data_IF_476053585169
#
_entry.id   IF_476053585169
#
_cell.length_a   1.000
_cell.length_b   1.000
_cell.length_c   1.000
_cell.angle_alpha   90.00
_cell.angle_beta   90.00
_cell.angle_gamma   90.00
#
_symmetry.space_group_name_H-M   'P 1'
#
loop_
_entity.id
_entity.type
_entity.pdbx_description
1 polymer ?
#
# COMPACT_ATOMS: atom_id res chain seq x y z
N UNK A 1 17.00 -2.37 -5.21
CA UNK A 1 15.38 -3.24 -4.68
C UNK A 1 15.21 -4.63 -5.15
N UNK A 2 15.18 -5.75 -4.50
CA UNK A 2 15.09 -7.05 -4.60
C UNK A 2 13.78 -7.56 -4.76
N UNK A 3 13.18 -8.50 -5.61
CA UNK A 3 12.03 -9.06 -6.03
C UNK A 3 11.86 -10.06 -4.59
N UNK A 4 12.85 -9.76 -3.48
CA UNK A 4 12.40 -10.09 -2.10
C UNK A 4 11.61 -9.31 -1.33
N UNK A 5 12.19 -8.37 -1.03
CA UNK A 5 11.65 -7.26 -0.75
C UNK A 5 10.34 -7.02 -0.79
N UNK A 6 9.79 -6.62 -1.87
CA UNK A 6 8.48 -6.77 -2.61
C UNK A 6 7.52 -7.93 -1.89
N UNK A 7 8.01 -9.16 -1.74
CA UNK A 7 7.22 -10.10 -1.44
C UNK A 7 6.84 -10.56 0.02
N UNK A 8 8.00 -10.00 0.47
CA UNK A 8 7.70 -9.49 2.05
C UNK A 8 6.91 -8.41 2.69
N UNK A 9 7.20 -7.59 1.72
CA UNK A 9 5.93 -6.32 1.79
C UNK A 9 4.67 -6.81 1.45
N UNK A 10 4.49 -7.57 0.61
CA UNK A 10 3.18 -8.39 0.25
C UNK A 10 2.35 -9.43 0.96
N UNK A 11 3.44 -10.19 1.53
CA UNK A 11 3.18 -11.20 3.02
C UNK A 11 2.25 -10.35 3.84
N UNK A 12 3.01 -9.19 4.63
CA UNK A 12 2.33 -8.18 5.63
C UNK A 12 1.09 -8.18 5.33
N UNK A 13 0.74 -7.84 3.96
CA UNK A 13 -0.87 -7.51 3.74
C UNK A 13 -2.12 -8.90 4.20
N UNK A 14 -2.23 -8.25 5.19
CA UNK A 14 -3.40 -9.63 6.10
C UNK A 14 -5.16 -8.95 5.56
N UNK A 15 -5.46 -10.05 5.23
CA UNK A 15 -7.01 -10.04 4.40
C UNK A 15 -8.09 -9.33 6.05
N UNK A 16 -8.94 -8.81 5.59
CA UNK A 16 -10.04 -8.50 6.84
C UNK A 16 -9.01 -7.80 8.13
N UNK A 17 -8.03 -7.06 7.78
CA UNK A 17 -7.48 -6.37 8.30
C UNK A 17 -7.77 -4.92 8.41
N UNK A 18 -8.18 -3.68 9.32
CA UNK A 18 -8.48 -2.58 9.28
C UNK A 18 -6.76 -2.17 9.33
N UNK A 19 -6.20 -1.24 9.05
CA UNK A 19 -5.02 -0.59 8.31
C UNK A 19 -5.00 0.73 8.24
N UNK A 20 -4.05 1.45 9.21
CA UNK A 20 -3.48 2.71 8.16
C UNK A 20 -2.74 2.43 7.23
N UNK A 21 -3.46 3.09 5.54
CA UNK A 21 -2.76 3.12 4.75
C UNK A 21 -2.28 4.27 3.91
N UNK A 22 -1.22 4.31 3.54
CA UNK A 22 -0.80 5.52 2.77
C UNK A 22 -0.74 5.13 1.34
N UNK A 23 -0.79 6.10 0.55
CA UNK A 23 -0.80 5.57 -1.06
C UNK A 23 -0.81 7.17 -1.96
N UNK A 24 -0.14 7.14 -3.05
CA UNK A 24 -0.40 8.03 -3.91
C UNK A 24 -1.62 7.67 -4.78
N UNK A 25 -2.40 8.59 -5.47
CA UNK A 25 -3.51 8.61 -6.48
C UNK A 25 -3.03 9.22 -7.70
N UNK A 26 -3.63 8.39 -8.73
CA UNK A 26 -3.07 8.99 -10.35
C UNK A 26 -2.31 10.47 -10.08
N UNK A 27 -2.99 11.19 -9.92
CA UNK A 27 -2.79 12.78 -9.46
C UNK A 27 -1.65 12.57 -8.79
N UNK A 28 -1.01 11.76 -8.06
CA UNK A 28 0.06 11.70 -7.27
C UNK A 28 -0.11 12.69 -5.60
N UNK A 29 -1.37 12.66 -5.61
CA UNK A 29 -1.86 12.95 -4.20
C UNK A 29 -1.37 11.97 -3.26
N UNK A 30 -1.03 12.49 -2.58
CA UNK A 30 -0.89 11.44 -0.96
C UNK A 30 -1.73 11.59 0.12
N UNK A 31 -2.78 10.08 0.01
CA UNK A 31 -3.47 9.93 0.93
C UNK A 31 -3.32 9.43 2.05
N UNK A 32 -3.74 9.51 3.22
CA UNK A 32 -3.82 8.72 4.44
C UNK A 32 -4.76 8.67 4.92
N UNK A 33 -5.67 7.05 4.60
CA UNK A 33 -6.90 6.64 5.14
C UNK A 33 -7.01 5.57 6.06
N UNK A 34 -7.72 4.91 6.63
CA UNK A 34 -7.55 4.27 7.37
C UNK A 34 -9.17 3.18 6.79
N UNK A 35 -8.45 1.69 6.16
CA UNK A 35 -9.76 1.37 5.59
C UNK A 35 -9.74 -0.02 5.93
N UNK A 36 -10.36 -1.42 5.80
CA UNK A 36 -10.28 -2.53 5.62
C UNK A 36 -9.91 -3.08 4.58
N UNK A 37 -8.96 -3.78 4.32
CA UNK A 37 -8.16 -4.67 3.66
C UNK A 37 -9.36 -5.99 3.19
N UNK A 38 -9.17 -6.33 2.29
CA UNK A 38 -10.20 -7.39 1.76
C UNK A 38 -8.86 -7.98 1.08
N UNK A 39 -8.15 -7.83 0.78
CA UNK A 39 -6.84 -8.55 0.07
C UNK A 39 -6.56 -7.79 -1.36
N UNK A 40 -5.36 -8.79 -1.70
CA UNK A 40 -4.45 -8.91 -3.10
C UNK A 40 -5.15 -8.83 -4.36
N UNK A 41 -5.56 -8.17 -5.22
CA UNK A 41 -6.06 -9.37 -6.67
C UNK A 41 -4.86 -8.47 -8.01
N UNK A 42 -4.48 -10.06 -8.59
CA UNK A 42 -3.84 -10.04 -9.59
C UNK A 42 -4.96 -10.51 -11.16
N UNK A 43 -4.78 -9.13 -11.60
CA UNK A 43 -5.13 -8.72 -13.01
C UNK A 43 -4.08 -8.30 -14.44
N UNK A 44 -4.14 -9.33 -15.00
CA UNK A 44 -3.12 -8.57 -16.43
C UNK A 44 -1.97 -8.51 -15.92
N UNK A 45 -2.18 -8.56 -14.76
CA UNK A 45 0.04 -8.23 -14.86
C UNK A 45 -0.19 -7.51 -13.26
N UNK A 46 -1.28 -6.59 -13.54
CA UNK A 46 -1.04 -5.41 -12.32
C UNK A 46 -1.98 -6.02 -10.59
N UNK A 47 -0.96 -5.52 -9.59
CA UNK A 47 -1.59 -6.08 -8.74
C UNK A 47 -2.02 -4.71 -8.08
N UNK A 48 -3.81 -5.09 -7.39
CA UNK A 48 -4.33 -4.36 -6.71
C UNK A 48 -4.16 -4.86 -5.34
N UNK A 49 -4.55 -3.69 -3.90
CA UNK A 49 -5.26 -3.93 -3.38
C UNK A 49 -6.64 -3.45 -2.65
N UNK A 50 -7.47 -4.34 -2.74
CA UNK A 50 -8.71 -4.11 -2.63
C UNK A 50 -8.86 -3.92 -1.22
N UNK A 51 -10.14 -2.75 -1.04
CA UNK A 51 -10.48 -2.61 -0.01
C UNK A 51 -12.26 -2.65 0.39
N UNK A 52 -12.72 -2.78 1.20
CA UNK A 52 -14.09 -2.92 1.40
C UNK A 52 -14.91 -2.36 0.83
N UNK A 53 -14.26 -1.12 0.47
CA UNK A 53 -15.90 -0.35 -0.29
C UNK A 53 -15.83 -0.49 -1.72
N UNK A 54 -14.96 -1.37 -2.05
CA UNK A 54 -14.67 -1.50 -4.17
C UNK A 54 -13.31 -0.58 -4.19
N UNK A 55 -12.76 0.03 -3.73
CA UNK A 55 -11.34 0.63 -4.03
C UNK A 55 -10.35 -0.48 -4.23
N UNK A 56 -9.76 0.19 -5.21
CA UNK A 56 -8.87 -0.65 -5.99
C UNK A 56 -7.37 0.20 -5.95
N UNK A 57 -6.57 -0.44 -4.93
CA UNK A 57 -5.25 1.01 -5.17
C UNK A 57 -4.05 0.31 -5.80
N UNK A 58 -3.30 0.48 -6.54
CA UNK A 58 -2.50 -0.61 -7.41
C UNK A 58 -1.09 -0.64 -6.04
N UNK A 59 -0.47 -1.46 -6.30
CA UNK A 59 0.61 -2.37 -4.95
C UNK A 59 1.52 -1.16 -5.90
N UNK A 60 1.68 -0.63 -6.44
CA UNK A 60 3.18 0.11 -7.01
C UNK A 60 2.60 1.64 -6.05
N UNK A 61 1.57 1.74 -6.30
CA UNK A 61 1.07 3.07 -5.51
C UNK A 61 0.95 3.07 -3.88
N UNK A 62 0.83 2.05 -3.32
CA UNK A 62 1.30 1.53 -2.32
C UNK A 62 2.35 2.07 -1.33
N UNK A 63 2.40 3.44 -0.81
CA UNK A 63 3.49 3.87 0.21
C UNK A 63 3.90 2.87 1.20
N UNK A 64 2.25 3.13 2.23
CA UNK A 64 2.57 2.16 3.23
C UNK A 64 1.38 1.37 4.03
N UNK A 65 1.74 0.21 4.74
CA UNK A 65 0.61 -0.21 5.10
C UNK A 65 1.03 -0.94 6.67
N UNK A 66 0.20 -0.44 7.79
CA UNK A 66 0.16 -0.28 9.15
C UNK A 66 1.68 0.27 9.43
N UNK A 67 2.34 1.25 8.89
CA UNK A 67 3.74 2.08 9.34
C UNK A 67 4.58 0.70 8.19
N UNK A 68 4.53 -0.23 7.93
CA UNK A 68 5.39 -0.77 6.74
C UNK A 68 5.65 -0.35 5.59
N UNK A 69 6.39 0.24 4.99
CA UNK A 69 7.35 0.92 4.11
C UNK A 69 6.90 -0.08 2.61
N UNK A 70 6.36 0.42 1.81
CA UNK A 70 6.74 -0.35 0.36
C UNK A 70 8.40 0.00 -0.21
N UNK A 71 9.31 -0.88 -0.28
CA UNK A 71 10.30 -0.85 -1.17
C UNK A 71 10.32 -0.49 -2.41
N UNK A 72 9.15 0.17 -3.10
CA UNK A 72 8.79 0.90 -3.63
C UNK A 72 9.18 2.47 -3.65
N UNK A 73 8.83 2.57 -2.64
CA UNK A 73 9.15 4.44 -2.04
C UNK A 73 10.35 4.31 -0.91
N UNK A 74 11.74 3.89 -1.24
CA UNK A 74 12.56 4.19 -0.54
C UNK A 74 12.89 5.68 0.44
N UNK A 75 12.90 5.74 1.55
CA UNK A 75 12.81 7.35 1.81
C UNK A 75 11.93 8.21 2.13
N UNK A 76 10.19 7.38 1.61
CA UNK A 76 9.01 8.24 2.38
C UNK A 76 8.68 7.68 3.34
N UNK A 77 9.78 7.06 4.55
CA UNK A 77 9.63 6.98 6.37
C UNK A 77 9.96 8.12 6.64
N UNK A 78 10.86 9.20 6.16
CA UNK A 78 11.63 10.60 6.23
C UNK A 78 9.94 11.48 6.30
N UNK A 79 9.35 11.42 5.26
CA UNK A 79 8.00 12.58 5.37
C UNK A 79 7.33 12.74 5.92
N UNK A 80 6.89 12.13 7.01
CA UNK A 80 6.23 11.95 8.55
C UNK A 80 7.46 13.42 9.18
N UNK A 81 6.96 14.74 8.32
CA UNK A 81 7.32 16.03 9.73
C UNK A 81 6.11 15.72 10.59
N UNK A 82 6.56 15.25 11.50
CA UNK A 82 5.90 15.58 12.91
C UNK A 82 6.37 17.12 13.09
N UNK A 83 5.13 17.99 13.02
CA UNK A 83 5.66 19.32 13.21
C UNK A 83 4.12 19.60 13.91
#
# INVERSE_FOLDING_TARGET
MTTTDITDFKAAIEPRKYVRLEYLTDLNEFIKADAMVVGINAQNGLETLVLTDGQQIPLDRVVSIDGRLSPLYPGYANYSCDC
#
